data_IF_821253461134
#
_entry.id   IF_821253461134
#
_cell.length_a   1.000
_cell.length_b   1.000
_cell.length_c   1.000
_cell.angle_alpha   90.00
_cell.angle_beta   90.00
_cell.angle_gamma   90.00
#
_symmetry.space_group_name_H-M   'P 1'
#
loop_
_entity.id
_entity.type
_entity.pdbx_description
1 polymer ?
#
# COMPACT_ATOMS: atom_id res chain seq x y z
N UNK A 1 9.12 -20.94 -4.42
CA UNK A 1 9.45 -21.18 -2.43
C UNK A 1 7.74 -20.87 -1.67
N UNK A 2 7.72 -21.68 -0.48
CA UNK A 2 6.29 -21.53 0.28
C UNK A 2 6.46 -20.48 1.02
N UNK A 3 4.90 -20.17 0.96
CA UNK A 3 4.18 -19.06 1.69
C UNK A 3 4.91 -18.62 2.98
N UNK A 4 5.36 -19.62 3.92
CA UNK A 4 6.19 -19.28 4.63
C UNK A 4 7.35 -18.21 4.82
N UNK A 5 8.36 -18.40 3.47
CA UNK A 5 9.03 -17.67 2.86
C UNK A 5 9.12 -16.34 3.12
N UNK A 6 8.30 -15.88 2.20
CA UNK A 6 7.81 -14.96 1.90
C UNK A 6 7.56 -13.69 2.82
N UNK A 7 6.59 -14.46 3.57
CA UNK A 7 6.07 -13.49 4.62
C UNK A 7 7.09 -13.01 6.27
N UNK A 8 8.11 -14.54 5.84
CA UNK A 8 9.36 -14.60 6.75
C UNK A 8 10.45 -13.76 6.34
N UNK A 9 10.52 -13.65 5.51
CA UNK A 9 11.62 -12.06 4.87
C UNK A 9 10.89 -10.83 4.84
N UNK A 10 9.65 -10.96 5.22
CA UNK A 10 9.45 -9.56 4.98
C UNK A 10 9.38 -9.06 6.91
N UNK A 11 8.58 -10.18 7.68
CA UNK A 11 9.07 -9.99 8.82
C UNK A 11 10.50 -9.73 9.42
N UNK A 12 10.97 -10.90 8.78
CA UNK A 12 12.74 -10.35 9.22
C UNK A 12 13.37 -8.83 8.70
N UNK A 13 12.64 -8.31 7.70
CA UNK A 13 12.82 -7.13 7.36
C UNK A 13 12.23 -5.94 8.20
N UNK A 14 11.33 -6.24 8.57
CA UNK A 14 10.31 -5.90 9.52
C UNK A 14 11.51 -5.17 10.57
N UNK A 15 11.61 -6.50 11.76
CA UNK A 15 12.34 -6.71 12.62
C UNK A 15 13.55 -5.88 12.60
N UNK A 16 14.34 -6.41 11.54
CA UNK A 16 15.71 -5.58 10.88
C UNK A 16 15.37 -3.87 11.03
N UNK A 17 13.98 -2.94 10.51
CA UNK A 17 13.87 -1.87 10.36
C UNK A 17 13.42 -1.51 11.78
N UNK A 18 12.81 -1.78 12.65
CA UNK A 18 12.44 -1.65 13.84
C UNK A 18 13.64 -1.96 15.15
N UNK A 19 14.48 -2.55 14.75
CA UNK A 19 15.74 -2.82 15.72
C UNK A 19 16.72 -1.45 15.00
N UNK A 20 16.63 -1.35 13.65
CA UNK A 20 17.44 0.03 13.31
C UNK A 20 16.96 1.62 13.58
N UNK A 21 16.02 1.39 13.73
CA UNK A 21 15.13 2.54 14.70
C UNK A 21 15.67 2.23 16.35
N UNK A 22 15.68 1.43 17.38
CA UNK A 22 15.77 1.20 18.26
C UNK A 22 17.29 1.83 19.02
N UNK A 23 18.31 1.50 18.02
CA UNK A 23 19.67 1.97 18.02
C UNK A 23 20.25 3.40 17.51
N UNK A 24 19.05 4.00 17.11
CA UNK A 24 18.69 5.66 17.18
C UNK A 24 19.47 5.74 15.22
N UNK A 25 20.09 5.11 14.57
CA UNK A 25 20.46 4.80 13.68
C UNK A 25 19.56 5.69 12.20
N UNK A 26 18.28 5.20 12.28
CA UNK A 26 17.25 6.14 11.85
C UNK A 26 16.03 6.64 13.07
N UNK A 27 15.86 7.94 12.51
CA UNK A 27 15.25 8.69 14.27
C UNK A 27 13.44 8.50 12.87
N UNK A 28 12.95 7.41 13.79
CA UNK A 28 11.79 7.03 13.53
C UNK A 28 10.53 7.28 14.06
N UNK A 29 9.67 8.03 14.12
CA UNK A 29 8.99 7.98 14.88
C UNK A 29 7.71 7.09 14.57
N UNK A 30 6.65 7.33 15.91
CA UNK A 30 5.84 6.15 16.02
C UNK A 30 4.91 6.00 14.95
N UNK A 31 4.59 7.10 14.35
CA UNK A 31 3.67 6.73 13.28
C UNK A 31 4.52 6.44 11.66
N UNK A 32 5.78 6.41 11.64
CA UNK A 32 6.77 5.41 11.03
C UNK A 32 6.61 4.22 10.85
N UNK A 33 6.51 3.67 12.23
CA UNK A 33 6.11 2.39 12.36
C UNK A 33 5.31 1.76 12.19
N UNK A 34 3.79 2.32 12.56
CA UNK A 34 2.58 2.23 12.58
C UNK A 34 2.45 2.30 10.99
N UNK A 35 3.05 2.91 10.02
CA UNK A 35 2.67 3.11 8.41
C UNK A 35 3.66 2.08 7.97
N UNK A 36 4.62 1.98 8.51
CA UNK A 36 5.64 0.39 7.74
C UNK A 36 5.04 -1.16 8.38
N UNK A 37 4.26 -1.33 9.77
CA UNK A 37 3.68 -2.27 9.82
C UNK A 37 2.55 -2.46 9.20
N UNK A 38 1.50 -1.64 9.05
CA UNK A 38 0.28 -1.34 8.11
C UNK A 38 1.00 -1.93 6.34
N UNK A 39 1.91 -1.32 6.06
CA UNK A 39 2.72 -1.43 4.62
C UNK A 39 2.86 -3.42 4.26
N UNK A 40 3.67 -3.33 5.47
CA UNK A 40 4.29 -5.00 5.63
C UNK A 40 3.36 -5.61 5.37
N UNK A 41 2.23 -5.72 6.53
CA UNK A 41 1.66 -6.83 6.39
C UNK A 41 0.22 -6.55 5.73
N UNK A 42 -0.11 -5.62 5.12
CA UNK A 42 -1.15 -5.73 4.39
C UNK A 42 -1.15 -6.31 2.81
N UNK A 43 0.47 -5.60 2.51
CA UNK A 43 1.14 -6.72 1.29
C UNK A 43 1.43 -8.41 1.48
N UNK A 44 1.69 -8.52 2.83
CA UNK A 44 1.75 -10.12 2.99
C UNK A 44 0.48 -10.64 2.96
N UNK A 45 -0.61 -10.28 3.66
CA UNK A 45 -1.93 -10.71 3.90
C UNK A 45 -2.63 -10.49 2.53
N UNK A 46 -2.57 -9.58 1.37
CA UNK A 46 -2.63 -9.42 0.29
C UNK A 46 -2.35 -10.81 -0.66
N UNK A 47 -0.99 -11.05 -0.85
CA UNK A 47 -0.22 -11.95 -1.51
C UNK A 47 -0.93 -13.18 -1.01
N UNK A 48 -1.12 -13.65 0.44
CA UNK A 48 -1.30 -14.89 0.48
C UNK A 48 -2.81 -15.21 0.51
N UNK A 49 -3.61 -13.74 0.47
CA UNK A 49 -5.30 -13.83 -0.20
C UNK A 49 -5.37 -14.14 -1.68
N UNK A 50 -4.39 -13.65 -1.92
CA UNK A 50 -4.26 -13.95 -3.87
C UNK A 50 -4.02 -15.13 -4.00
N UNK A 51 -3.28 -15.92 -3.12
CA UNK A 51 -2.95 -17.50 -3.80
C UNK A 51 -4.05 -18.38 -3.47
N UNK A 52 -4.36 -17.93 -2.40
CA UNK A 52 -5.45 -18.89 -2.04
C UNK A 52 -6.88 -18.40 -2.48
N UNK A 53 -6.91 -17.22 -3.25
CA UNK A 53 -8.18 -16.64 -4.06
C UNK A 53 -9.13 -16.24 -3.60
N UNK A 54 -9.08 -15.72 -1.78
CA UNK A 54 -9.90 -15.58 -0.94
C UNK A 54 -10.05 -14.37 -0.92
N UNK A 55 -11.17 -13.93 -1.66
CA UNK A 55 -11.46 -12.54 -1.99
C UNK A 55 -11.72 -11.37 -0.64
N UNK A 56 -12.29 -11.57 -0.19
CA UNK A 56 -12.38 -10.85 1.29
C UNK A 56 -11.06 -10.29 2.00
N UNK A 57 -10.24 -11.62 2.06
CA UNK A 57 -8.42 -11.38 2.39
C UNK A 57 -7.83 -10.41 1.07
N UNK A 58 -8.43 -10.31 -0.05
CA UNK A 58 -7.49 -9.91 -0.51
C UNK A 58 -7.96 -8.01 -0.40
N UNK A 59 -9.45 -7.93 -0.05
CA UNK A 59 -9.74 -7.05 0.27
C UNK A 59 -9.30 -6.09 1.49
N UNK A 60 -9.21 -6.84 2.38
CA UNK A 60 -8.23 -6.51 3.41
C UNK A 60 -6.82 -5.99 3.66
N UNK A 61 -6.09 -6.73 2.98
CA UNK A 61 -4.76 -6.82 2.74
C UNK A 61 -4.77 -5.59 2.02
N UNK A 62 -5.14 -4.70 0.87
CA UNK A 62 -5.28 -4.32 -0.02
C UNK A 62 -5.63 -2.60 1.14
N UNK A 63 -6.81 -2.48 2.10
CA UNK A 63 -7.01 -1.14 2.87
C UNK A 63 -5.59 -1.33 3.66
N UNK A 64 -5.15 -2.47 4.28
CA UNK A 64 -4.12 -1.99 5.26
C UNK A 64 -3.13 -1.42 4.51
N UNK A 65 -2.53 -2.22 3.43
CA UNK A 65 -1.52 -1.89 2.10
C UNK A 65 -1.20 -0.22 2.03
N UNK A 66 -2.56 0.06 1.43
CA UNK A 66 -3.07 1.67 1.39
C UNK A 66 -3.12 2.66 2.34
N UNK A 67 -3.73 2.36 3.51
CA UNK A 67 -3.80 3.01 4.69
C UNK A 67 -2.71 3.02 5.34
N UNK A 68 -1.47 2.18 5.17
CA UNK A 68 -0.41 2.34 5.47
C UNK A 68 0.87 3.05 4.72
N UNK A 69 0.55 3.21 3.37
CA UNK A 69 0.40 4.55 2.50
C UNK A 69 0.47 6.32 2.97
N UNK A 70 -1.21 6.00 3.11
CA UNK A 70 -1.43 7.16 3.35
C UNK A 70 -1.12 7.70 5.10
N UNK A 71 -1.10 6.60 5.46
CA UNK A 71 0.11 7.27 6.87
C UNK A 71 1.20 7.70 6.49
N UNK A 72 2.01 7.05 5.85
CA UNK A 72 3.31 7.23 5.41
C UNK A 72 2.79 8.78 4.56
N UNK A 73 2.44 8.86 3.92
CA UNK A 73 2.14 9.96 3.61
C UNK A 73 2.15 11.54 4.64
N UNK A 74 1.11 11.07 5.37
CA UNK A 74 0.79 11.85 6.65
C UNK A 74 2.31 12.33 7.39
N UNK A 75 3.00 11.29 7.67
CA UNK A 75 3.89 11.86 8.58
C UNK A 75 5.01 12.25 8.01
N UNK A 76 5.31 12.71 6.63
CA UNK A 76 5.98 13.90 5.63
C UNK A 76 5.74 14.62 5.18
N UNK A 77 4.49 15.16 5.30
CA UNK A 77 3.98 16.57 5.27
C UNK A 77 2.57 16.58 6.32
N UNK A 78 3.39 17.82 7.52
CA UNK A 78 2.60 18.12 8.21
C UNK A 78 1.33 18.33 7.92
N UNK A 79 0.27 17.61 7.60
CA UNK A 79 -0.84 17.41 6.72
C UNK A 79 -2.07 18.45 7.76
N UNK A 80 -2.21 19.71 7.64
CA UNK A 80 -2.44 20.94 8.79
C UNK A 80 -3.96 20.76 8.51
N UNK A 81 -5.32 19.93 8.11
CA UNK A 81 -6.26 19.37 8.07
C UNK A 81 -6.46 18.25 8.11
N UNK A 82 -6.27 16.94 9.19
CA UNK A 82 -6.49 15.64 8.68
C UNK A 82 -7.74 15.35 8.47
N UNK A 83 -9.00 16.10 8.43
CA UNK A 83 -10.35 15.86 8.50
C UNK A 83 -10.73 16.09 7.24
N UNK A 84 -10.10 16.85 6.29
CA UNK A 84 -10.33 17.19 4.80
C UNK A 84 -9.83 15.89 4.19
N UNK A 85 -8.80 15.66 4.31
CA UNK A 85 -8.19 14.38 3.49
C UNK A 85 -8.66 12.66 4.04
N UNK A 86 -8.82 12.92 4.85
CA UNK A 86 -9.51 11.58 5.56
C UNK A 86 -10.42 11.15 4.75
N UNK A 87 -11.20 11.61 4.87
CA UNK A 87 -13.12 11.25 4.26
C UNK A 87 -12.66 10.77 2.89
N UNK A 88 -12.25 11.61 2.02
CA UNK A 88 -11.86 11.28 0.45
C UNK A 88 -10.57 10.28 0.42
N UNK A 89 -9.71 10.18 1.43
CA UNK A 89 -9.40 8.51 1.34
C UNK A 89 -9.39 7.64 1.76
N UNK A 90 -10.29 7.64 2.76
CA UNK A 90 -11.15 6.40 2.94
C UNK A 90 -11.64 5.86 1.79
N UNK A 91 -12.28 6.72 1.27
CA UNK A 91 -13.50 6.60 0.13
C UNK A 91 -12.51 5.84 -1.64
N UNK A 92 -11.62 6.64 -1.34
CA UNK A 92 -10.64 6.17 -2.65
C UNK A 92 -10.18 4.61 -2.04
N UNK A 93 -9.47 4.59 -0.70
CA UNK A 93 -8.39 3.13 -0.40
C UNK A 93 -9.91 2.11 -0.91
N UNK A 94 -10.96 2.15 -0.16
CA UNK A 94 -12.14 1.58 -0.30
C UNK A 94 -12.68 0.79 -1.86
N UNK A 95 -12.59 2.02 -2.50
CA UNK A 95 -12.81 1.80 -3.78
C UNK A 95 -11.59 1.24 -4.93
N UNK A 96 -10.14 1.50 -4.32
CA UNK A 96 -9.85 0.65 -5.12
C UNK A 96 -9.21 -0.57 -4.34
N UNK A 97 -9.30 -0.82 -3.01
CA UNK A 97 -9.55 -2.93 -2.28
C UNK A 97 -10.44 -3.47 -3.07
N UNK A 98 -11.84 -2.96 -3.20
CA UNK A 98 -12.65 -3.76 -4.17
C UNK A 98 -12.75 -3.85 -5.55
N UNK A 99 -12.03 -2.95 -6.38
CA UNK A 99 -11.81 -2.82 -7.68
C UNK A 99 -10.98 -4.05 -7.71
N UNK A 100 -9.47 -3.66 -7.18
CA UNK A 100 -8.91 -4.91 -7.02
C UNK A 100 -9.03 -6.08 -6.64
N UNK A 101 -9.65 -6.90 -5.63
CA UNK A 101 -10.52 -7.63 -5.18
C UNK A 101 -10.85 -8.63 -6.70
N UNK A 102 -11.69 -7.67 -6.81
CA UNK A 102 -12.91 -7.54 -8.41
C UNK A 102 -12.54 -8.43 -9.69
N UNK A 103 -11.17 -7.63 -9.78
CA UNK A 103 -10.77 -8.03 -11.29
C UNK A 103 -9.42 -9.09 -10.89
N UNK A 104 -9.24 -9.08 -10.17
CA UNK A 104 -8.26 -10.66 -9.38
C UNK A 104 -8.70 -11.66 -9.00
N UNK A 105 -9.97 -11.97 -8.94
CA UNK A 105 -10.39 -13.17 -8.10
C UNK A 105 -11.90 -13.57 -8.92
N UNK A 106 -13.23 -13.10 -8.84
CA UNK A 106 -14.62 -13.17 -9.35
C UNK A 106 -14.97 -11.75 -9.45
N UNK A 107 -15.43 -11.03 -10.78
CA UNK A 107 -16.13 -10.61 -10.93
C UNK A 107 -17.70 -10.25 -10.07
N UNK A 108 -17.89 -9.42 -9.35
CA UNK A 108 -19.15 -9.17 -9.02
C UNK A 108 -19.72 -7.50 -9.25
N UNK A 109 -20.45 -7.49 -10.20
CA UNK A 109 -20.88 -6.23 -10.84
C UNK A 109 -21.22 -5.63 -10.09
N UNK A 110 -21.82 -5.79 -8.58
CA UNK A 110 -22.42 -4.76 -7.30
C UNK A 110 -21.36 -4.36 -6.89
N UNK A 111 -20.22 -5.37 -6.77
CA UNK A 111 -18.94 -4.69 -5.96
C UNK A 111 -18.06 -3.56 -6.88
N UNK A 112 -17.87 -4.13 -8.20
CA UNK A 112 -17.24 -3.20 -9.04
C UNK A 112 -18.13 -1.34 -9.06
N UNK A 113 -19.58 -1.53 -9.32
CA UNK A 113 -20.17 -0.42 -9.59
C UNK A 113 -20.21 0.19 -8.07
N UNK A 114 -19.99 -0.28 -7.24
CA UNK A 114 -20.05 0.42 -5.44
C UNK A 114 -18.26 0.72 -5.80
N UNK A 115 -17.51 0.39 -6.01
CA UNK A 115 -16.03 0.63 -6.13
C UNK A 115 -15.94 1.90 -7.16
N UNK A 116 -16.88 2.44 -8.35
CA UNK A 116 -16.64 3.01 -9.25
C UNK A 116 -17.35 4.38 -8.17
N UNK A 117 -18.35 3.94 -7.80
CA UNK A 117 -18.90 5.00 -7.00
C UNK A 117 -18.13 5.59 -5.92
N UNK A 118 -17.62 4.95 -5.09
CA UNK A 118 -16.12 5.14 -4.25
C UNK A 118 -15.27 6.33 -4.60
N UNK A 119 -14.75 5.31 -5.46
CA UNK A 119 -13.63 6.47 -6.46
C UNK A 119 -14.30 7.51 -6.46
N UNK A 120 -15.53 8.03 -7.15
CA UNK A 120 -15.46 8.98 -7.98
C UNK A 120 -15.86 10.21 -7.06
N UNK A 121 -16.96 9.62 -5.59
CA UNK A 121 -17.24 10.15 -4.49
C UNK A 121 -16.09 10.93 -3.68
N UNK A 122 -14.98 9.75 -3.94
CA UNK A 122 -13.70 10.13 -3.18
C UNK A 122 -12.61 10.86 -3.76
N UNK A 123 -12.61 11.41 -5.19
CA UNK A 123 -11.92 12.02 -6.13
C UNK A 123 -12.87 13.63 -6.30
N UNK A 124 -14.02 13.37 -5.92
CA UNK A 124 -14.89 14.69 -6.36
C UNK A 124 -15.02 15.55 -4.56
N UNK A 125 -15.14 14.84 -4.00
CA UNK A 125 -14.75 14.87 -2.35
C UNK A 125 -13.69 16.28 -2.26
N UNK A 126 -12.33 15.24 -2.50
CA UNK A 126 -10.78 15.84 -2.68
C UNK A 126 -10.90 17.02 -3.62
N UNK A 127 -11.43 17.64 -4.77
CA UNK A 127 -11.67 18.42 -5.69
C UNK A 127 -12.27 19.69 -4.75
N UNK A 128 -13.70 19.31 -4.63
CA UNK A 128 -14.22 20.09 -3.49
C UNK A 128 -13.71 20.89 -2.82
N UNK A 129 -13.10 20.33 -1.86
CA UNK A 129 -12.70 20.87 -0.39
C UNK A 129 -10.84 20.98 -0.53
N UNK A 130 -10.03 20.78 -1.99
CA UNK A 130 -8.56 20.99 -1.73
C UNK A 130 -8.17 21.65 -2.99
N UNK A 131 -7.36 22.82 -2.44
CA UNK A 131 -6.59 23.91 -3.67
C UNK A 131 -5.37 23.42 -4.05
N UNK A 132 -5.60 21.99 -4.74
CA UNK A 132 -5.27 20.99 -5.38
C UNK A 132 -4.24 21.57 -6.88
N UNK A 133 -3.06 22.49 -6.80
CA UNK A 133 -2.35 22.88 -7.74
C UNK A 133 -1.86 21.89 -7.84
N UNK A 134 -1.24 21.57 -9.40
CA UNK A 134 -0.59 20.54 -10.09
C UNK A 134 0.85 21.15 -9.62
N UNK A 135 1.29 21.95 -9.23
CA UNK A 135 2.93 22.69 -9.18
C UNK A 135 3.03 22.12 -7.85
N UNK A 136 1.47 22.20 -7.05
CA UNK A 136 2.12 21.65 -5.31
C UNK A 136 2.33 19.95 -5.48
N UNK A 137 1.18 19.58 -6.28
CA UNK A 137 1.63 17.85 -6.76
C UNK A 137 3.16 17.56 -7.10
N UNK A 138 3.52 18.03 -7.91
CA UNK A 138 4.56 17.73 -8.38
C UNK A 138 6.17 17.86 -7.63
N UNK A 139 6.00 19.40 -6.57
CA UNK A 139 6.55 19.39 -5.83
C UNK A 139 6.52 18.24 -4.32
N UNK A 140 5.64 17.93 -4.14
CA UNK A 140 5.36 17.06 -2.87
C UNK A 140 5.76 15.29 -3.34
N UNK A 141 5.46 15.18 -5.11
CA UNK A 141 5.74 13.77 -5.28
C UNK A 141 7.74 13.63 -5.20
N UNK A 142 8.02 14.73 -5.86
CA UNK A 142 9.95 14.71 -6.14
C UNK A 142 10.49 14.83 -4.48
N UNK A 143 9.72 15.46 -3.24
CA UNK A 143 10.08 15.90 -2.03
C UNK A 143 9.97 14.01 -1.27
N UNK A 144 8.84 13.32 -1.63
CA UNK A 144 8.64 11.95 -1.39
C UNK A 144 9.83 11.03 -2.37
N UNK A 145 9.91 11.54 -3.60
CA UNK A 145 11.14 9.98 -4.37
C UNK A 145 12.72 10.73 -3.52
N UNK A 146 12.83 11.46 -3.35
CA UNK A 146 14.02 12.36 -2.42
C UNK A 146 14.38 11.78 -1.18
N UNK A 147 13.19 11.86 -0.70
CA UNK A 147 13.40 11.35 0.75
C UNK A 147 13.29 9.65 1.22
N UNK A 148 12.99 9.20 0.08
CA UNK A 148 12.24 7.38 0.17
C UNK A 148 13.02 6.73 -0.81
N UNK A 149 14.23 6.92 -0.97
CA UNK A 149 14.58 5.97 -2.16
C UNK A 149 14.71 4.63 -1.11
N UNK A 150 15.25 4.40 0.11
CA UNK A 150 14.53 2.89 0.98
C UNK A 150 13.88 2.27 0.46
N UNK A 151 12.57 2.94 0.91
CA UNK A 151 10.62 2.19 0.15
C UNK A 151 10.76 2.04 -0.96
N UNK A 152 11.66 3.02 -1.92
CA UNK A 152 11.55 2.59 -3.47
C UNK A 152 12.41 1.12 -3.87
N UNK A 153 13.18 0.98 -2.91
CA UNK A 153 14.26 -0.07 -3.06
C UNK A 153 13.38 -1.32 -2.04
N UNK A 154 13.00 -1.44 -1.36
CA UNK A 154 12.12 -2.30 -0.78
C UNK A 154 11.13 -2.82 -1.88
N UNK A 155 10.37 -2.03 -2.50
CA UNK A 155 9.44 -2.39 -3.01
C UNK A 155 10.06 -2.85 -4.40
N UNK A 156 10.69 -2.12 -4.67
CA UNK A 156 11.63 -2.89 -6.03
C UNK A 156 12.50 -4.33 -5.97
N UNK A 157 12.35 -4.43 -4.36
CA UNK A 157 13.68 -5.66 -4.63
C UNK A 157 12.26 -6.97 -3.98
N UNK A 158 10.48 -6.70 -3.89
CA UNK A 158 9.74 -7.50 -3.36
C UNK A 158 9.38 -7.64 -4.85
N UNK A 159 9.31 -6.56 -6.04
CA UNK A 159 8.49 -6.79 -7.41
C UNK A 159 9.56 -7.83 -8.08
N UNK A 160 10.59 -7.66 -7.59
CA UNK A 160 12.02 -8.45 -8.37
C UNK A 160 11.87 -9.54 -7.37
N UNK A 161 11.81 -10.18 -6.51
CA UNK A 161 11.53 -11.49 -6.16
C UNK A 161 10.62 -11.94 -6.35
N UNK A 162 9.12 -11.19 -6.86
CA UNK A 162 7.96 -11.60 -7.03
C UNK A 162 8.18 -12.27 -8.44
N UNK A 163 8.66 -11.34 -9.32
CA UNK A 163 9.01 -11.70 -10.65
C UNK A 163 9.63 -12.88 -10.89
N UNK A 164 11.13 -12.62 -10.53
CA UNK A 164 11.88 -13.84 -10.78
C UNK A 164 11.41 -15.08 -10.58
N UNK A 165 10.36 -15.15 -9.83
CA UNK A 165 9.17 -16.26 -9.47
C UNK A 165 8.60 -16.80 -10.24
N UNK A 166 7.73 -15.97 -10.95
CA UNK A 166 7.20 -15.80 -12.11
C UNK A 166 7.55 -16.54 -13.24
N UNK A 167 8.79 -16.05 -13.42
CA UNK A 167 9.88 -16.51 -14.57
C UNK A 167 9.73 -18.44 -14.43
N UNK A 168 10.67 -17.94 -12.90
CA UNK A 168 10.87 -19.48 -12.94
C UNK A 168 10.06 -20.91 -12.53
N UNK A 169 8.32 -20.24 -12.35
CA UNK A 169 7.07 -21.35 -12.58
C UNK A 169 6.75 -21.53 -14.18
N UNK A 170 7.17 -20.57 -15.20
CA UNK A 170 7.02 -20.97 -16.54
C UNK A 170 8.20 -22.06 -17.33
N UNK A 171 9.29 -21.72 -16.52
CA UNK A 171 10.58 -22.37 -17.20
C UNK A 171 10.33 -23.98 -16.78
N UNK A 172 9.69 -24.03 -15.38
CA UNK A 172 9.32 -25.71 -15.11
C UNK A 172 8.04 -26.47 -15.54
N UNK A 173 7.70 -26.09 -16.75
CA UNK A 173 6.50 -26.45 -17.35
C UNK A 173 6.40 -26.40 -18.35
N UNK A 174 7.75 -25.99 -19.27
CA UNK A 174 8.33 -26.83 -20.58
C UNK A 174 8.66 -28.16 -20.58
#
# INVERSE_FOLDING_TARGET
MSFRSVSFYLLILFIITTLLSLFGIVSLSAMDIAAYSCLFWGISFFYSSYLKQHHVGIVIGSVFFLTGTVLFVFTQFEILNFGTVFVPSALIIIGISLLIANLLTKVNSIAVIFSFLSLFAGIWLLISRGTATVDLYFSAVKTLVKSYWIVILFLGIIIFLAAKNFKKRNDNRG
#
